data_IF_459983294497
#
_entry.id   IF_459983294497
#
_cell.length_a   1.000
_cell.length_b   1.000
_cell.length_c   1.000
_cell.angle_alpha   90.00
_cell.angle_beta   90.00
_cell.angle_gamma   90.00
#
_symmetry.space_group_name_H-M   'P 1'
#
loop_
_entity.id
_entity.type
_entity.pdbx_description
1 polymer ?
#
# COMPACT_ATOMS: atom_id res chain seq x y z
N UNK A 1 -21.90 -5.15 -9.26
CA UNK A 1 -20.65 -4.82 -9.58
C UNK A 1 -20.11 -3.35 -9.80
N UNK A 2 -19.33 -2.70 -9.73
CA UNK A 2 -19.10 -1.97 -10.75
C UNK A 2 -17.82 -2.69 -11.68
N UNK A 3 -18.08 -1.09 -13.08
CA UNK A 3 -16.88 -1.65 -13.59
C UNK A 3 -15.97 -1.40 -13.31
N UNK A 4 -14.87 -0.23 -13.03
CA UNK A 4 -14.00 0.16 -12.32
C UNK A 4 -13.62 0.58 -10.51
N UNK A 5 -12.82 0.42 -10.16
CA UNK A 5 -13.06 1.51 -8.48
C UNK A 5 -11.42 2.04 -8.54
N UNK A 6 -11.16 3.27 -8.18
CA UNK A 6 -10.06 3.92 -8.16
C UNK A 6 -10.26 4.70 -6.56
N UNK A 7 -9.15 4.28 -6.42
CA UNK A 7 -8.42 5.18 -5.28
C UNK A 7 -7.52 5.94 -5.45
N UNK A 8 -6.59 7.06 -4.27
CA UNK A 8 -5.42 7.77 -4.00
C UNK A 8 -5.50 7.09 -2.32
N UNK A 9 -4.27 6.78 -2.36
CA UNK A 9 -3.36 6.34 -1.32
C UNK A 9 -2.19 7.31 -0.90
N UNK A 10 -1.84 7.97 0.25
CA UNK A 10 -1.38 8.81 0.41
C UNK A 10 -0.43 8.54 1.52
N UNK A 11 1.08 8.50 1.23
CA UNK A 11 1.95 7.91 2.20
C UNK A 11 3.09 8.91 2.37
N UNK A 12 3.13 9.27 3.69
CA UNK A 12 4.74 10.06 4.11
C UNK A 12 5.89 8.80 4.67
N UNK A 13 7.17 9.31 3.48
CA UNK A 13 7.96 8.14 3.96
C UNK A 13 9.44 9.02 4.94
N UNK A 14 8.75 10.41 5.76
CA UNK A 14 10.11 11.07 7.08
C UNK A 14 10.08 10.16 7.31
N UNK A 15 11.51 9.69 7.47
CA UNK A 15 12.23 9.07 9.13
C UNK A 15 13.01 7.59 8.25
N UNK A 16 11.88 7.12 7.41
CA UNK A 16 12.54 6.41 6.56
C UNK A 16 14.09 6.33 5.92
N UNK A 17 14.66 4.85 5.75
CA UNK A 17 16.07 5.28 5.87
C UNK A 17 16.06 5.43 3.79
N UNK A 18 17.70 5.86 3.59
CA UNK A 18 17.43 6.12 2.16
C UNK A 18 17.02 5.38 1.17
N UNK A 19 17.68 4.10 1.48
CA UNK A 19 17.40 3.04 0.14
C UNK A 19 15.49 2.34 0.20
N UNK A 20 14.87 2.72 1.54
CA UNK A 20 13.86 2.40 1.95
C UNK A 20 12.94 3.22 0.72
N UNK A 21 12.98 4.57 1.12
CA UNK A 21 12.33 5.64 -0.01
C UNK A 21 12.73 5.14 -1.47
N UNK A 22 14.19 4.91 -1.48
CA UNK A 22 14.06 4.05 -3.08
C UNK A 22 13.10 2.92 -3.01
N UNK A 23 13.19 1.90 -2.80
CA UNK A 23 12.20 0.75 -3.24
C UNK A 23 11.18 1.54 -3.33
N UNK A 24 10.36 2.43 -2.06
CA UNK A 24 8.66 3.23 -2.83
C UNK A 24 8.86 4.03 -4.06
N UNK A 25 10.14 4.75 -3.98
CA UNK A 25 10.27 5.36 -5.76
C UNK A 25 10.16 4.58 -7.04
N UNK A 26 10.54 3.28 -6.47
CA UNK A 26 10.85 2.37 -8.04
C UNK A 26 9.24 1.73 -8.19
N UNK A 27 8.01 1.55 -7.72
CA UNK A 27 7.17 1.07 -7.97
C UNK A 27 6.76 2.32 -9.34
N UNK A 28 6.14 1.14 -10.15
CA UNK A 28 5.43 1.29 -11.52
C UNK A 28 4.03 0.82 -11.72
N UNK A 29 3.47 1.28 -12.48
CA UNK A 29 2.18 0.86 -13.43
C UNK A 29 2.42 -0.32 -13.01
N UNK A 30 1.40 -1.24 -12.99
CA UNK A 30 0.89 -2.56 -12.60
C UNK A 30 1.47 -3.48 -11.47
N UNK A 31 2.25 -2.73 -10.63
CA UNK A 31 2.81 -3.20 -9.40
C UNK A 31 1.62 -3.33 -8.24
N UNK A 32 1.29 -4.70 -7.72
CA UNK A 32 0.29 -4.91 -6.93
C UNK A 32 0.89 -4.26 -5.51
N UNK A 33 0.23 -3.57 -4.99
CA UNK A 33 -0.25 -3.27 -3.28
C UNK A 33 -0.75 -4.19 -2.81
N UNK A 34 -0.64 -4.13 -1.28
CA UNK A 34 -1.62 -5.08 -0.20
C UNK A 34 -2.14 -3.50 0.90
N UNK A 35 -2.99 -3.31 0.80
CA UNK A 35 -3.92 -2.74 2.17
C UNK A 35 -4.31 -3.25 3.12
N UNK A 36 -3.63 -3.09 3.94
CA UNK A 36 -3.81 -3.57 5.19
C UNK A 36 -4.43 -3.13 6.54
N UNK A 37 -5.61 -3.35 6.92
CA UNK A 37 -6.25 -2.64 8.06
C UNK A 37 -5.60 -3.86 9.29
N UNK A 38 -4.70 -2.58 10.38
CA UNK A 38 -4.45 -3.22 11.41
C UNK A 38 -5.39 -2.74 12.60
N UNK A 39 -6.13 -3.45 13.70
CA UNK A 39 -6.47 -2.38 14.72
C UNK A 39 -5.65 -3.55 16.28
N UNK A 40 -4.59 -2.50 16.86
CA UNK A 40 -3.61 -2.89 17.41
C UNK A 40 -4.69 -3.78 18.47
N UNK A 41 -3.82 -4.85 18.97
CA UNK A 41 -4.92 -5.98 19.62
C UNK A 41 -4.64 -5.35 21.24
N UNK A 42 -5.03 -5.32 22.28
CA UNK A 42 -5.22 -4.86 23.81
C UNK A 42 -3.80 -5.88 24.52
N UNK A 43 -2.94 -6.53 24.08
CA UNK A 43 -1.92 -7.51 24.43
C UNK A 43 -0.86 -7.16 23.27
N UNK A 44 0.15 -6.59 23.35
CA UNK A 44 1.44 -7.28 22.44
C UNK A 44 1.53 -8.06 22.64
N UNK A 45 2.25 -8.89 21.75
CA UNK A 45 2.89 -10.40 21.20
C UNK A 45 3.90 -9.93 22.09
N UNK A 46 4.37 -10.81 22.76
CA UNK A 46 5.78 -10.90 23.70
C UNK A 46 6.69 -12.02 23.28
N UNK A 47 6.09 -12.59 22.28
CA UNK A 47 6.81 -14.10 21.67
C UNK A 47 7.76 -13.97 20.62
N UNK A 48 8.33 -14.73 19.66
CA UNK A 48 9.08 -14.66 18.60
C UNK A 48 8.36 -14.74 17.55
N UNK A 49 8.03 -13.57 16.52
CA UNK A 49 7.32 -14.38 15.01
C UNK A 49 7.62 -15.56 14.91
N UNK A 50 8.95 -15.72 14.83
CA UNK A 50 9.23 -17.47 14.05
C UNK A 50 8.57 -18.17 14.69
N UNK A 51 8.15 -18.25 15.82
CA UNK A 51 7.63 -19.65 16.57
C UNK A 51 6.20 -19.48 16.53
N UNK A 52 5.41 -18.24 16.07
CA UNK A 52 4.25 -18.79 15.23
C UNK A 52 3.60 -19.36 14.78
N UNK A 53 2.25 -19.88 14.46
CA UNK A 53 1.63 -20.42 13.30
C UNK A 53 1.10 -19.56 12.61
N UNK A 54 1.44 -19.47 11.17
CA UNK A 54 0.81 -18.43 10.29
C UNK A 54 -0.70 -18.35 10.41
N UNK A 55 -1.38 -19.22 11.15
CA UNK A 55 -2.84 -18.66 11.05
C UNK A 55 -3.20 -18.13 12.43
N UNK A 56 -2.15 -18.10 13.61
CA UNK A 56 -2.75 -16.61 14.38
C UNK A 56 -2.38 -15.77 14.36
N UNK A 57 -1.35 -15.80 13.47
CA UNK A 57 -0.66 -14.30 13.06
C UNK A 57 -1.30 -12.82 12.99
N UNK A 58 -2.77 -13.36 12.31
CA UNK A 58 -3.74 -12.20 11.84
C UNK A 58 -4.35 -11.85 13.47
N UNK A 59 -4.64 -12.82 14.52
CA UNK A 59 -5.29 -11.95 15.70
C UNK A 59 -4.00 -11.79 16.72
N UNK A 60 -3.42 -12.53 16.49
CA UNK A 60 -1.91 -12.11 17.52
C UNK A 60 -1.69 -10.33 17.00
N UNK A 61 -1.45 -9.94 15.49
CA UNK A 61 -1.09 -8.57 15.35
C UNK A 61 -2.19 -7.92 15.03
N UNK A 62 -3.31 -8.33 15.16
CA UNK A 62 -4.68 -7.44 14.78
C UNK A 62 -4.97 -6.97 13.35
N UNK A 63 -4.67 -7.83 12.87
CA UNK A 63 -4.93 -7.85 10.88
C UNK A 63 -6.23 -8.33 11.02
N UNK A 64 -6.96 -7.36 10.37
CA UNK A 64 -8.71 -7.76 10.04
C UNK A 64 -9.28 -7.59 8.49
N UNK A 65 -8.57 -6.74 7.78
CA UNK A 65 -8.39 -6.99 6.37
C UNK A 65 -7.47 -6.73 5.39
N UNK A 66 -7.12 -7.58 4.59
CA UNK A 66 -6.64 -7.15 3.46
C UNK A 66 -7.10 -6.91 2.05
N UNK A 67 -6.78 -6.33 1.53
CA UNK A 67 -7.17 -5.88 -0.16
C UNK A 67 -5.96 -5.88 -1.43
N UNK A 68 -6.04 -6.18 -2.08
CA UNK A 68 -4.76 -5.99 -3.14
C UNK A 68 -5.58 -4.77 -3.62
N UNK A 69 -4.49 -3.92 -4.28
CA UNK A 69 -4.63 -2.67 -5.44
C UNK A 69 -3.59 -2.71 -6.16
N UNK A 70 -3.62 -2.50 -7.28
CA UNK A 70 -3.23 -2.97 -8.52
C UNK A 70 -2.19 -0.55 -8.22
N UNK A 71 -1.52 -0.80 -9.04
CA UNK A 71 -0.72 1.01 -9.45
C UNK A 71 -1.06 1.34 -10.07
N UNK A 72 -1.48 2.27 -10.19
CA UNK A 72 -1.51 2.95 -11.94
C UNK A 72 -0.62 4.46 -11.76
N UNK A 73 -0.58 5.26 -11.12
CA UNK A 73 0.16 6.26 -11.14
C UNK A 73 1.50 6.00 -9.48
N UNK A 74 2.10 6.80 -9.39
CA UNK A 74 2.85 7.02 -8.13
C UNK A 74 3.14 8.36 -8.67
N UNK A 75 2.73 9.57 -7.07
CA UNK A 75 2.80 11.14 -7.59
C UNK A 75 3.94 11.35 -6.87
N UNK A 76 4.99 12.42 -6.29
CA UNK A 76 5.51 12.70 -5.32
C UNK A 76 4.53 14.23 -5.06
N UNK A 77 5.19 15.18 -4.04
CA UNK A 77 4.61 15.70 -3.11
C UNK A 77 4.04 17.20 -4.06
N UNK A 78 4.23 17.44 -5.01
CA UNK A 78 4.41 18.44 -6.02
C UNK A 78 3.38 17.81 -6.90
N UNK A 79 2.77 16.89 -7.36
CA UNK A 79 2.39 16.01 -8.11
C UNK A 79 3.22 15.47 -9.74
N UNK A 80 3.84 15.52 -9.82
CA UNK A 80 5.06 14.81 -10.25
C UNK A 80 4.90 13.55 -10.55
N UNK A 81 4.92 12.53 -11.70
CA UNK A 81 4.68 11.46 -11.93
C UNK A 81 6.40 10.61 -11.81
N UNK A 82 6.56 9.85 -10.82
CA UNK A 82 7.66 9.14 -10.11
C UNK A 82 7.47 7.70 -11.15
N UNK A 83 6.46 6.93 -11.29
CA UNK A 83 6.23 5.99 -11.69
C UNK A 83 6.58 5.64 -13.31
N UNK A 84 6.96 6.69 -14.04
CA UNK A 84 7.22 6.80 -15.75
C UNK A 84 8.35 6.07 -15.83
N UNK A 85 7.51 5.15 -17.01
CA UNK A 85 8.91 4.00 -17.44
C UNK A 85 9.85 4.63 -17.96
N UNK A 86 9.83 5.69 -18.75
CA UNK A 86 10.88 6.79 -19.46
C UNK A 86 12.46 7.38 -18.75
N UNK A 87 13.46 6.65 -19.33
CA UNK A 87 14.69 7.09 -18.08
C UNK A 87 14.99 8.05 -18.19
N UNK A 88 14.76 9.03 -19.50
CA UNK A 88 15.51 10.04 -19.47
C UNK A 88 14.55 11.60 -18.47
N UNK A 89 13.43 11.02 -18.14
CA UNK A 89 12.60 11.90 -17.10
C UNK A 89 12.36 11.25 -16.13
N UNK A 90 13.47 10.31 -15.38
CA UNK A 90 13.33 10.17 -13.85
C UNK A 90 13.83 11.38 -13.22
N UNK A 91 13.39 12.06 -12.87
CA UNK A 91 13.57 13.14 -11.94
C UNK A 91 13.46 12.35 -10.53
N UNK A 92 14.70 13.37 -9.64
CA UNK A 92 14.55 12.72 -8.09
C UNK A 92 13.29 13.48 -7.30
N UNK A 93 12.29 12.08 -6.67
CA UNK A 93 11.34 12.22 -6.04
C UNK A 93 11.15 13.44 -5.27
N UNK A 94 10.58 14.62 -5.52
CA UNK A 94 10.30 16.16 -4.74
C UNK A 94 9.85 15.86 -3.06
N UNK A 95 10.25 15.76 -2.03
CA UNK A 95 10.20 15.60 -0.40
C UNK A 95 9.80 14.24 -0.09
N UNK A 96 8.90 14.07 0.50
CA UNK A 96 8.66 12.77 1.62
C UNK A 96 7.05 12.01 1.48
N UNK A 97 6.86 13.16 0.89
CA UNK A 97 4.99 12.57 0.51
C UNK A 97 4.86 11.93 -0.90
N UNK A 98 4.28 11.00 -0.97
CA UNK A 98 3.76 9.74 -1.90
C UNK A 98 2.34 10.10 -2.47
N UNK A 99 1.83 9.86 -3.30
CA UNK A 99 0.45 9.54 -3.75
C UNK A 99 0.33 8.23 -4.57
N UNK A 100 -0.21 7.67 -4.38
CA UNK A 100 -0.62 6.08 -4.90
C UNK A 100 -2.11 6.21 -5.68
N UNK A 101 -1.92 6.74 -7.00
CA UNK A 101 -3.25 6.31 -7.85
C UNK A 101 -3.39 4.38 -7.97
N UNK A 102 -4.47 3.70 -7.62
CA UNK A 102 -4.89 2.66 -7.80
C UNK A 102 -6.11 2.39 -8.26
N UNK A 103 -5.82 0.72 -8.56
CA UNK A 103 -7.14 0.13 -9.27
C UNK A 103 -7.61 -0.73 -7.86
N UNK A 104 -8.81 -1.04 -7.18
CA UNK A 104 -9.03 -1.57 -6.82
C UNK A 104 -10.17 -2.94 -6.98
N UNK A 105 -10.28 -4.07 -6.86
CA UNK A 105 -10.80 -5.34 -7.53
C UNK A 105 -12.14 -4.87 -7.26
N UNK A 106 -13.27 -4.81 -8.41
CA UNK A 106 -14.18 -4.52 -8.30
C UNK A 106 -15.80 -5.58 -7.89
N UNK A 107 -15.43 -6.43 -7.58
CA UNK A 107 -15.77 -7.74 -7.32
C UNK A 107 -15.89 -7.27 -5.74
N UNK A 108 -14.30 -7.83 -5.43
CA UNK A 108 -14.35 -7.56 -3.89
C UNK A 108 -14.68 -6.66 -3.21
N UNK A 109 -14.62 -5.05 -3.91
CA UNK A 109 -14.97 -3.72 -3.62
C UNK A 109 -17.07 -4.23 -3.16
N UNK A 110 -17.86 -4.65 -4.36
CA UNK A 110 -19.22 -4.99 -4.20
C UNK A 110 -19.51 -6.10 -2.62
N UNK A 111 -18.90 -6.88 -2.75
CA UNK A 111 -18.79 -8.14 -1.34
C UNK A 111 -18.30 -7.58 -0.56
N UNK A 112 -17.33 -6.08 -0.07
CA UNK A 112 -17.27 -5.55 0.62
C UNK A 112 -18.31 -4.44 0.94
N UNK A 113 -18.83 -3.83 0.23
CA UNK A 113 -20.53 -3.20 0.55
C UNK A 113 -21.67 -3.85 1.48
N UNK A 114 -21.66 -5.07 0.60
CA UNK A 114 -22.45 -5.57 1.13
C UNK A 114 -22.57 -6.61 2.02
N UNK A 115 -21.27 -6.53 2.89
CA UNK A 115 -20.95 -6.83 4.04
C UNK A 115 -20.71 -6.22 5.51
N UNK A 116 -21.20 -4.65 5.00
CA UNK A 116 -21.32 -3.44 5.93
C UNK A 116 -22.59 -3.32 6.51
#
# INVERSE_FOLDING_TARGET
>A
VPAEVRAEVKICLTGCLPHVRLEWDQLREHDVIFLVRIEAPDEPFEGKVSELDVSEFPERFGVRALRGAEVTELLDEEGNVVSDPNPAERKTPVGDNRVLRVLLDPAQYHADLDSV
#
